data_IF_916045028848
#
_entry.id   IF_916045028848
#
_cell.length_a   1.000
_cell.length_b   1.000
_cell.length_c   1.000
_cell.angle_alpha   90.00
_cell.angle_beta   90.00
_cell.angle_gamma   90.00
#
_symmetry.space_group_name_H-M   'P 1'
#
loop_
_entity.id
_entity.type
_entity.pdbx_description
1 polymer ?
#
# COMPACT_ATOMS: atom_id res chain seq x y z
N UNK A 1 -6.16 -24.82 20.18
CA UNK A 1 -5.82 -25.66 19.17
C UNK A 1 -6.88 -25.37 17.75
N UNK A 2 -6.35 -25.41 16.64
CA UNK A 2 -7.09 -25.25 15.63
C UNK A 2 -6.95 -27.19 15.12
N UNK A 3 -7.64 -27.89 14.88
CA UNK A 3 -7.07 -29.13 15.17
C UNK A 3 -7.16 -29.60 13.15
N UNK A 4 -7.96 -28.78 12.55
CA UNK A 4 -7.89 -29.21 11.42
C UNK A 4 -6.55 -28.73 10.39
N UNK A 5 -5.47 -29.90 9.88
CA UNK A 5 -4.15 -29.65 9.33
C UNK A 5 -4.69 -29.24 7.71
N UNK A 6 -5.47 -29.22 7.04
CA UNK A 6 -6.35 -28.13 5.95
C UNK A 6 -6.23 -27.14 6.11
N UNK A 7 -6.57 -26.31 7.29
CA UNK A 7 -6.88 -25.02 7.32
C UNK A 7 -5.94 -23.75 6.93
N UNK A 8 -6.06 -23.16 5.90
CA UNK A 8 -4.95 -21.75 4.92
C UNK A 8 -5.89 -20.75 5.99
N UNK A 9 -4.84 -19.95 6.69
CA UNK A 9 -5.09 -18.68 6.98
C UNK A 9 -4.95 -17.70 6.59
N UNK A 10 -5.59 -16.71 6.29
CA UNK A 10 -5.22 -15.45 5.25
C UNK A 10 -5.60 -14.04 6.03
N UNK A 11 -4.27 -13.30 5.46
CA UNK A 11 -4.78 -11.75 6.33
C UNK A 11 -4.55 -11.09 5.19
N UNK A 12 -4.74 -9.58 4.89
CA UNK A 12 -4.86 -8.85 3.74
C UNK A 12 -3.67 -7.43 4.41
N UNK A 13 -3.45 -6.97 3.82
CA UNK A 13 -2.47 -6.07 4.32
C UNK A 13 -1.58 -4.40 2.96
N UNK A 14 -2.86 -3.50 3.45
CA UNK A 14 -2.34 -2.32 2.41
C UNK A 14 -1.42 -1.32 2.88
N UNK A 15 -1.16 -1.12 4.37
CA UNK A 15 0.07 -0.90 5.03
C UNK A 15 1.09 -0.76 4.04
N UNK A 16 1.50 1.24 4.08
CA UNK A 16 0.97 2.29 4.91
C UNK A 16 -0.10 2.67 3.91
N UNK A 17 -0.96 2.66 4.21
CA UNK A 17 -3.16 2.80 3.33
C UNK A 17 -2.65 4.05 2.92
N UNK A 18 -1.74 5.70 3.82
CA UNK A 18 -1.56 6.34 3.13
C UNK A 18 -1.22 5.93 1.51
N UNK A 19 0.06 5.35 1.39
CA UNK A 19 0.53 5.72 0.33
C UNK A 19 0.19 4.19 -0.74
N UNK A 20 -0.67 3.27 -0.51
CA UNK A 20 -1.59 2.19 -1.22
C UNK A 20 -2.66 2.66 -1.81
N UNK A 21 -3.35 3.59 -1.50
CA UNK A 21 -4.52 4.38 -2.10
C UNK A 21 -4.71 5.24 -2.43
N UNK A 22 -3.82 6.10 -2.65
CA UNK A 22 -3.84 7.72 -3.33
C UNK A 22 -5.07 7.34 -4.06
N UNK A 23 -5.23 8.69 -3.77
CA UNK A 23 -6.81 9.69 -4.59
C UNK A 23 -7.89 8.11 -4.96
N UNK A 24 -8.10 7.16 -4.56
CA UNK A 24 -9.57 6.45 -3.80
C UNK A 24 -10.60 7.04 -3.96
N UNK A 25 -11.24 7.05 -4.16
CA UNK A 25 -12.67 7.80 -4.21
C UNK A 25 -13.73 6.65 -3.27
N UNK A 26 -13.21 5.82 -2.97
CA UNK A 26 -14.09 4.78 -2.07
C UNK A 26 -13.56 4.56 -0.72
N UNK A 27 -12.33 5.27 -0.50
CA UNK A 27 -11.57 5.10 0.57
C UNK A 27 -11.73 6.32 1.66
N UNK A 28 -13.26 6.56 2.12
CA UNK A 28 -13.35 7.80 2.98
C UNK A 28 -13.26 8.56 2.39
N UNK A 29 -13.54 9.84 3.08
CA UNK A 29 -13.08 11.44 3.00
C UNK A 29 -12.16 12.00 3.22
N UNK A 30 -10.71 11.14 3.45
CA UNK A 30 -9.59 11.66 3.16
C UNK A 30 -8.72 11.33 1.77
N UNK A 31 -8.57 9.98 2.22
CA UNK A 31 -7.82 9.53 0.80
C UNK A 31 -8.07 9.77 -0.41
N UNK A 32 -9.37 10.55 -0.84
CA UNK A 32 -9.56 11.19 -2.09
C UNK A 32 -8.74 12.94 -2.44
N UNK A 33 -8.49 13.41 -1.54
CA UNK A 33 -7.30 14.24 -1.26
C UNK A 33 -5.80 13.80 -1.56
N UNK A 34 -5.69 12.42 -1.58
CA UNK A 34 -4.15 12.31 -1.25
C UNK A 34 -3.59 12.07 -2.30
N UNK A 35 -2.74 12.30 -3.12
CA UNK A 35 -2.24 11.80 -4.66
C UNK A 35 -0.60 12.91 -4.44
N UNK A 36 0.13 12.16 -5.35
CA UNK A 36 1.62 11.88 -5.61
C UNK A 36 2.63 11.87 -4.25
N UNK A 37 1.99 11.33 -3.27
CA UNK A 37 3.25 11.33 -2.27
C UNK A 37 4.01 10.16 -2.88
N UNK A 38 5.31 10.78 -2.66
CA UNK A 38 6.41 9.61 -3.32
C UNK A 38 6.57 7.85 -2.73
N UNK A 39 6.82 7.07 -3.29
CA UNK A 39 7.48 5.59 -2.40
C UNK A 39 8.57 5.19 -3.27
N UNK A 40 10.11 4.61 -2.38
CA UNK A 40 9.57 4.50 -0.98
C UNK A 40 9.84 6.40 -0.66
N UNK A 41 9.56 7.00 0.52
CA UNK A 41 9.60 8.10 0.73
C UNK A 41 11.24 8.69 1.00
N UNK A 42 12.30 7.83 1.10
CA UNK A 42 13.61 8.05 1.83
C UNK A 42 14.53 8.03 0.36
N UNK A 43 14.00 7.85 -0.35
CA UNK A 43 14.96 7.85 -2.49
C UNK A 43 14.68 8.95 -2.55
N UNK A 44 13.74 9.66 -2.02
CA UNK A 44 13.15 11.46 -2.28
C UNK A 44 14.13 12.37 -1.79
N UNK A 45 14.78 13.20 -1.88
CA UNK A 45 15.16 14.48 -0.99
C UNK A 45 14.43 15.04 -0.36
N UNK A 46 14.07 14.84 0.70
CA UNK A 46 13.38 15.55 2.42
C UNK A 46 12.37 17.03 1.65
N UNK A 47 12.96 17.59 0.98
CA UNK A 47 12.29 18.37 0.44
C UNK A 47 11.50 18.75 -0.60
N UNK A 48 11.13 17.49 -1.56
CA UNK A 48 10.42 16.80 -2.79
C UNK A 48 9.60 15.75 -1.94
N UNK A 49 9.35 15.24 -0.93
CA UNK A 49 8.58 15.12 -0.26
C UNK A 49 7.81 15.75 0.69
N UNK A 50 8.46 16.86 1.08
CA UNK A 50 7.36 17.61 1.99
C UNK A 50 6.86 18.37 0.85
N UNK A 51 7.43 18.81 -0.50
CA UNK A 51 6.54 19.33 -1.62
C UNK A 51 5.28 19.00 -1.84
N UNK A 52 5.73 17.42 -2.03
CA UNK A 52 4.45 16.58 -2.28
C UNK A 52 3.31 16.55 -0.96
N UNK A 53 3.60 16.97 0.40
CA UNK A 53 2.85 17.24 0.87
C UNK A 53 1.94 18.38 1.48
N UNK A 54 2.71 19.15 1.27
CA UNK A 54 2.11 20.83 0.59
C UNK A 54 1.15 21.22 -0.07
N UNK A 55 1.62 19.73 -1.17
CA UNK A 55 0.23 19.60 -2.37
C UNK A 55 -0.98 19.07 -2.19
N UNK A 56 -0.68 18.50 -0.65
CA UNK A 56 -2.40 17.70 -0.34
C UNK A 56 -2.75 18.14 0.31
N UNK A 57 -2.18 19.00 0.98
CA UNK A 57 -2.99 19.94 1.88
C UNK A 57 -3.58 21.23 1.19
N UNK A 58 -2.76 21.94 0.10
CA UNK A 58 -3.27 22.07 -0.65
C UNK A 58 -4.45 21.85 -1.50
N UNK A 59 -4.75 20.62 -1.94
CA UNK A 59 -5.86 20.09 -1.96
C UNK A 59 -6.97 19.96 -1.52
N UNK A 60 -6.68 19.39 -0.28
CA UNK A 60 -7.47 19.22 1.37
C UNK A 60 -8.15 20.70 1.27
N UNK A 61 -7.21 22.02 1.08
CA UNK A 61 -8.16 23.44 1.43
C UNK A 61 -9.02 23.22 0.42
N UNK A 62 -8.81 23.00 -1.00
CA UNK A 62 -9.40 23.82 -2.34
C UNK A 62 -10.76 22.82 -2.22
N UNK A 63 -10.52 21.64 -1.72
CA UNK A 63 -11.65 20.63 -2.27
C UNK A 63 -12.62 20.03 -1.39
N UNK A 64 -11.96 20.00 -0.19
CA UNK A 64 -12.46 19.53 1.01
C UNK A 64 -13.96 20.34 1.85
N UNK A 65 -14.92 20.05 2.32
CA UNK A 65 -15.73 20.56 3.17
C UNK A 65 -15.40 21.77 4.06
N UNK A 66 -15.10 23.09 4.26
CA UNK A 66 -14.67 23.91 4.97
C UNK A 66 -14.58 23.39 6.19
N UNK A 67 -15.38 22.80 6.98
CA UNK A 67 -15.56 22.16 8.63
C UNK A 67 -14.82 21.17 9.01
N UNK A 68 -13.93 20.25 7.97
CA UNK A 68 -13.13 19.53 7.39
C UNK A 68 -11.79 19.50 7.57
N UNK A 69 -11.60 20.66 6.70
CA UNK A 69 -9.82 21.20 6.11
C UNK A 69 -9.07 20.98 7.03
N UNK A 70 -9.21 21.57 8.71
CA UNK A 70 -8.33 21.38 9.75
C UNK A 70 -8.48 20.11 10.15
N UNK A 71 -9.10 19.22 10.54
CA UNK A 71 -9.09 17.59 10.87
C UNK A 71 -8.60 17.18 9.68
N UNK A 72 -8.56 17.24 8.34
CA UNK A 72 -7.73 16.76 7.65
C UNK A 72 -6.29 16.66 7.45
N UNK A 73 -5.98 18.24 7.31
CA UNK A 73 -4.72 18.77 7.46
C UNK A 73 -3.80 17.80 8.51
N UNK A 74 -4.85 18.48 9.59
CA UNK A 74 -4.19 16.99 11.12
C UNK A 74 -3.69 15.60 11.25
N UNK A 75 -4.94 14.98 10.49
CA UNK A 75 -4.83 14.20 9.70
C UNK A 75 -3.39 12.93 8.91
N UNK A 76 -3.20 14.48 7.98
CA UNK A 76 -2.53 13.59 6.89
C UNK A 76 -0.44 13.85 8.14
N UNK A 77 -1.10 15.15 8.52
CA UNK A 77 0.23 15.09 9.10
C UNK A 77 0.78 14.06 10.10
N UNK A 78 0.12 13.19 11.02
CA UNK A 78 -0.15 12.02 11.88
C UNK A 78 0.44 11.19 10.87
N UNK A 79 -0.47 10.44 9.56
CA UNK A 79 -0.28 9.73 9.26
C UNK A 79 1.46 9.93 8.35
N UNK A 80 1.69 11.07 8.07
CA UNK A 80 2.70 10.93 7.56
C UNK A 80 4.01 10.76 8.71
N UNK A 81 3.76 11.71 9.92
CA UNK A 81 4.71 11.30 10.55
C UNK A 81 4.89 9.79 11.36
N UNK A 82 3.84 8.40 10.67
CA UNK A 82 3.91 7.02 11.08
C UNK A 82 5.01 6.59 9.95
N UNK A 83 5.15 7.18 8.77
CA UNK A 83 6.31 7.00 7.57
C UNK A 83 7.72 7.90 7.61
N UNK A 84 7.55 9.05 7.70
CA UNK A 84 8.28 10.08 7.35
C UNK A 84 10.28 9.60 7.64
N UNK A 85 9.97 8.20 8.16
CA UNK A 85 11.56 7.49 8.31
C UNK A 85 11.85 6.62 7.64
N UNK A 86 12.83 5.94 7.19
CA UNK A 86 13.07 4.46 6.79
C UNK A 86 12.47 3.25 7.78
N UNK A 87 13.28 3.75 8.93
CA UNK A 87 12.54 2.33 10.43
C UNK A 87 11.42 2.36 10.42
N UNK A 88 10.70 3.66 10.53
CA UNK A 88 8.99 4.08 10.48
C UNK A 88 8.08 3.10 9.78
N UNK A 89 8.86 3.03 8.34
CA UNK A 89 8.24 3.03 7.05
C UNK A 89 8.24 1.70 7.28
N UNK A 90 9.55 1.06 7.74
CA UNK A 90 9.48 -0.64 7.94
C UNK A 90 8.86 -1.06 8.88
N UNK A 91 8.69 -0.57 9.94
CA UNK A 91 8.13 -0.94 10.85
C UNK A 91 6.51 -0.80 10.77
N UNK A 92 5.83 0.01 9.86
CA UNK A 92 4.63 0.44 9.73
C UNK A 92 4.58 -1.16 8.43
N UNK A 93 5.23 -1.14 7.73
CA UNK A 93 5.11 -2.40 6.50
C UNK A 93 5.13 -3.94 7.34
N UNK A 94 6.05 -3.88 8.05
CA UNK A 94 6.16 -5.61 9.34
C UNK A 94 5.34 -5.25 10.02
N UNK A 95 4.32 -4.57 11.23
CA UNK A 95 3.54 -4.72 11.84
C UNK A 95 2.57 -5.90 11.48
N UNK A 96 1.73 -5.74 10.56
CA UNK A 96 0.79 -6.96 10.32
C UNK A 96 1.04 -8.15 9.56
N UNK A 97 2.38 -8.34 9.77
CA UNK A 97 3.42 -9.82 9.33
C UNK A 97 3.76 -10.45 11.22
N UNK A 98 4.09 -8.97 11.78
CA UNK A 98 4.58 -9.78 13.14
C UNK A 98 3.02 -9.75 13.92
N UNK A 99 2.30 -9.35 13.91
CA UNK A 99 0.89 -9.60 14.33
C UNK A 99 0.40 -11.41 13.61
N UNK A 100 0.74 -11.87 12.31
CA UNK A 100 0.57 -12.89 11.81
C UNK A 100 0.98 -13.59 12.31
N UNK A 101 2.58 -13.48 12.40
CA UNK A 101 3.38 -14.69 12.84
C UNK A 101 2.77 -15.01 14.30
N UNK A 102 2.82 -13.77 15.26
CA UNK A 102 2.31 -14.10 16.76
C UNK A 102 1.44 -14.93 16.63
N UNK A 103 -0.19 -15.01 16.09
CA UNK A 103 -1.29 -15.32 15.89
C UNK A 103 -0.43 -17.22 15.47
N UNK A 104 0.21 -17.40 14.76
CA UNK A 104 0.62 -17.89 14.08
C UNK A 104 0.90 -19.38 15.18
N UNK A 105 1.95 -18.28 15.80
CA UNK A 105 2.90 -19.56 17.27
C UNK A 105 1.93 -19.57 18.14
N UNK A 106 0.80 -18.70 18.53
CA UNK A 106 0.24 -18.62 19.71
C UNK A 106 -0.47 -19.93 19.73
N UNK A 107 -1.08 -20.29 18.28
CA UNK A 107 -1.71 -21.08 17.59
C UNK A 107 -1.56 -22.87 17.27
N UNK A 108 0.23 -22.63 16.97
CA UNK A 108 0.51 -23.75 16.34
C UNK A 108 0.72 -24.30 14.99
N UNK A 109 -0.12 -22.61 14.27
CA UNK A 109 0.32 -22.86 12.84
C UNK A 109 1.42 -22.75 12.41
N UNK A 110 2.05 -23.59 11.69
CA UNK A 110 2.73 -23.51 10.49
C UNK A 110 3.18 -22.25 9.75
N UNK A 111 4.20 -21.45 9.42
CA UNK A 111 4.35 -20.08 8.70
C UNK A 111 3.57 -20.50 7.16
N UNK A 112 4.20 -21.90 6.68
CA UNK A 112 3.35 -22.28 5.23
C UNK A 112 1.71 -22.54 5.27
N UNK A 113 1.10 -21.90 6.17
CA UNK A 113 -0.30 -22.00 6.03
C UNK A 113 -1.07 -20.55 6.55
N UNK A 114 0.39 -19.82 6.28
CA UNK A 114 -0.47 -18.84 6.16
C UNK A 114 -0.19 -18.10 4.88
N UNK A 115 -1.19 -17.09 4.85
CA UNK A 115 -1.15 -16.61 3.09
C UNK A 115 -1.38 -14.72 3.33
N UNK A 116 -0.55 -14.18 2.98
CA UNK A 116 -1.14 -12.69 2.32
C UNK A 116 -2.14 -12.04 1.62
N UNK A 117 -3.19 -12.61 1.60
CA UNK A 117 -4.28 -13.02 1.05
C UNK A 117 -4.25 -11.92 0.03
N UNK A 118 -3.90 -10.75 0.25
CA UNK A 118 -4.21 -9.24 -0.68
C UNK A 118 -3.64 -8.17 -0.02
N UNK A 119 -2.35 -7.61 -1.12
CA UNK A 119 -1.83 -6.49 -0.91
C UNK A 119 -1.83 -6.24 -2.30
N UNK A 120 -1.19 -4.18 -2.39
CA UNK A 120 -1.34 -4.11 -3.75
C UNK A 120 -0.70 -2.32 -3.34
N UNK A 121 -0.81 -1.58 -4.09
CA UNK A 121 -0.39 -0.36 -4.49
C UNK A 121 -1.17 0.04 -5.81
N UNK A 122 -2.36 1.26 -5.30
CA UNK A 122 -3.65 1.62 -6.69
C UNK A 122 -2.82 2.36 -7.73
N UNK A 123 -3.12 1.48 -9.29
CA UNK A 123 -2.70 2.33 -10.63
C UNK A 123 -2.72 3.80 -10.62
N UNK A 124 -4.55 3.50 -10.11
CA UNK A 124 -5.20 5.12 -11.31
C UNK A 124 -6.29 4.90 -10.05
N UNK A 125 -7.22 5.53 -9.75
CA UNK A 125 -8.61 5.58 -9.68
C UNK A 125 -9.63 6.04 -10.87
N UNK A 126 -10.93 5.56 -10.74
CA UNK A 126 -11.87 5.97 -12.14
C UNK A 126 -11.75 7.11 -11.39
N UNK A 127 -11.91 7.99 -13.06
CA UNK A 127 -12.34 9.22 -13.32
C UNK A 127 -11.54 10.03 -12.46
N UNK A 128 -10.14 9.37 -11.86
CA UNK A 128 -8.98 10.32 -11.16
C UNK A 128 -7.71 10.38 -12.27
N UNK A 129 -7.49 11.53 -12.61
CA UNK A 129 -6.21 11.79 -13.73
C UNK A 129 -4.94 11.15 -13.08
N UNK A 130 -4.55 11.54 -11.85
CA UNK A 130 -3.74 10.90 -11.30
C UNK A 130 -2.95 9.20 -11.44
N UNK A 131 -1.94 9.24 -12.41
CA UNK A 131 -1.39 7.91 -12.73
C UNK A 131 -0.60 7.48 -11.93
N UNK A 132 -0.67 6.57 -10.57
CA UNK A 132 0.79 6.51 -9.70
C UNK A 132 1.86 5.33 -10.69
N UNK A 133 3.13 6.02 -10.44
CA UNK A 133 4.05 5.68 -11.22
C UNK A 133 4.71 4.19 -10.67
N UNK A 134 5.16 3.43 -12.15
CA UNK A 134 5.11 2.27 -11.92
C UNK A 134 6.23 2.01 -11.13
N UNK A 135 7.21 2.45 -10.92
CA UNK A 135 8.62 2.12 -10.17
C UNK A 135 7.93 2.76 -8.62
N UNK A 136 7.16 3.26 -8.21
CA UNK A 136 6.57 2.92 -6.93
C UNK A 136 6.24 1.94 -6.23
N UNK A 137 5.59 1.34 -7.59
CA UNK A 137 4.55 0.39 -7.24
C UNK A 137 5.15 -0.88 -7.49
N UNK A 138 5.92 -1.38 -8.13
CA UNK A 138 6.97 -2.26 -8.22
C UNK A 138 8.15 -2.44 -6.92
N UNK A 139 8.61 -0.83 -6.68
CA UNK A 139 9.49 -1.31 -5.57
C UNK A 139 8.45 -1.61 -3.85
N UNK A 140 7.16 -1.04 -4.27
CA UNK A 140 6.72 -1.76 -2.99
C UNK A 140 6.23 -3.01 -2.79
N UNK A 141 5.64 -3.37 -4.16
CA UNK A 141 5.33 -4.64 -4.16
C UNK A 141 6.38 -5.97 -3.95
N UNK A 142 7.39 -5.66 -4.53
CA UNK A 142 8.96 -6.13 -4.11
C UNK A 142 9.35 -6.39 -2.72
N UNK A 143 8.98 -4.77 -2.02
CA UNK A 143 9.44 -4.87 -0.12
C UNK A 143 8.62 -5.81 0.34
N UNK A 144 6.82 -5.83 -0.13
CA UNK A 144 5.87 -6.16 0.93
C UNK A 144 6.28 -8.13 0.23
N UNK A 145 6.26 -8.27 -0.84
CA UNK A 145 6.63 -9.55 -1.36
C UNK A 145 7.63 -10.39 -0.15
N UNK A 146 8.49 -9.91 -0.74
CA UNK A 146 10.03 -10.33 0.60
C UNK A 146 9.84 -10.21 1.93
N UNK A 147 8.90 -9.48 2.63
CA UNK A 147 8.34 -9.27 3.94
C UNK A 147 8.05 -10.89 3.75
N UNK A 148 6.75 -11.06 3.02
CA UNK A 148 5.90 -12.24 2.82
C UNK A 148 6.71 -13.67 3.08
N UNK A 149 7.85 -13.52 2.61
CA UNK A 149 9.04 -15.02 1.80
C UNK A 149 9.81 -15.22 3.19
N UNK A 150 10.25 -13.60 4.04
CA UNK A 150 11.00 -13.90 5.10
C UNK A 150 10.30 -14.43 6.28
N UNK A 151 8.94 -14.41 6.00
CA UNK A 151 7.97 -14.80 7.47
C UNK A 151 7.74 -16.43 6.90
N UNK A 152 8.08 -17.15 5.33
CA UNK A 152 7.37 -18.20 4.82
C UNK A 152 6.13 -18.23 4.72
N UNK A 153 5.31 -17.01 4.75
CA UNK A 153 3.74 -16.91 4.26
C UNK A 153 3.69 -16.79 2.60
N UNK A 154 2.68 -17.64 1.89
CA UNK A 154 1.99 -17.42 1.09
C UNK A 154 1.98 -15.95 0.49
N UNK A 155 1.30 -15.76 -0.73
CA UNK A 155 1.73 -14.08 -0.75
C UNK A 155 0.25 -14.19 -2.46
N UNK A 156 -0.51 -13.38 -2.26
CA UNK A 156 -1.16 -13.00 -3.47
C UNK A 156 -1.38 -11.49 -3.74
N UNK A 157 -0.91 -11.08 -4.50
CA UNK A 157 -0.76 -9.34 -5.22
C UNK A 157 -2.75 -9.04 -5.58
N UNK A 158 -2.75 -7.83 -5.47
CA UNK A 158 -4.46 -7.24 -5.39
C UNK A 158 -3.74 -6.14 -6.34
N UNK A 159 -4.45 -6.26 -8.23
CA UNK A 159 -4.95 -7.14 -8.56
C UNK A 159 -4.85 -7.42 -10.09
N UNK A 160 -5.83 -8.26 -10.86
CA UNK A 160 -4.84 -8.57 -12.19
C UNK A 160 -5.23 -7.01 -13.22
N UNK A 161 -6.64 -6.57 -12.81
CA UNK A 161 -7.47 -5.18 -13.96
C UNK A 161 -7.58 -4.16 -13.29
N UNK A 162 -8.43 -3.37 -13.38
CA UNK A 162 -9.14 -2.39 -12.46
C UNK A 162 -7.84 -1.29 -12.11
N UNK A 163 -8.55 -0.95 -11.13
CA UNK A 163 -7.64 0.37 -10.48
C UNK A 163 -6.11 0.09 -9.76
N UNK A 164 -6.08 -1.16 -9.06
CA UNK A 164 -4.68 -2.08 -8.77
C UNK A 164 -4.50 -2.56 -10.10
N UNK A 165 -4.62 -3.04 -11.22
CA UNK A 165 -4.53 -3.49 -12.17
C UNK A 165 -3.08 -3.66 -12.20
N UNK A 166 -2.44 -5.61 -12.17
CA UNK A 166 -1.00 -5.05 -12.89
C UNK A 166 -0.81 -5.78 -13.79
N UNK A 167 -1.58 -6.60 -14.65
CA UNK A 167 -1.31 -6.81 -16.35
C UNK A 167 -2.58 -6.02 -16.93
N UNK A 168 -4.02 -5.50 -16.57
CA UNK A 168 -4.34 -4.44 -17.25
C UNK A 168 -4.89 -3.34 -17.04
N UNK A 169 -5.56 -2.52 -17.23
CA UNK A 169 -6.33 -1.13 -16.72
C UNK A 169 -7.72 -1.76 -16.79
N UNK A 170 -8.33 -0.36 -16.77
CA UNK A 170 -10.35 -1.00 -16.72
C UNK A 170 -10.68 -1.32 -17.74
N UNK A 171 -10.20 -1.14 -19.07
CA UNK A 171 -10.74 -1.49 -20.30
C UNK A 171 -10.00 -2.97 -20.63
N UNK A 172 -9.53 -3.26 -19.76
CA UNK A 172 -8.64 -4.87 -20.33
C UNK A 172 -7.62 -4.71 -21.27
N UNK A 173 -6.64 -3.38 -21.24
CA UNK A 173 -6.00 -2.73 -22.08
C UNK A 173 -4.63 -3.24 -21.34
N UNK A 174 -3.55 -4.02 -21.88
CA UNK A 174 -2.56 -4.24 -21.26
C UNK A 174 -1.74 -2.62 -20.91
N UNK A 175 -1.24 -3.05 -19.91
CA UNK A 175 -0.47 -1.65 -19.10
C UNK A 175 0.65 -0.90 -19.78
N UNK A 176 1.91 -1.93 -20.24
CA UNK A 176 2.68 -2.05 -21.00
C UNK A 176 3.80 -0.92 -20.18
N UNK A 177 3.62 -0.88 -18.69
CA UNK A 177 4.41 -0.18 -17.77
C UNK A 177 5.65 -0.92 -16.85
N UNK A 178 6.11 -2.19 -17.78
CA UNK A 178 7.08 -3.01 -17.16
C UNK A 178 6.87 -3.18 -15.33
N UNK A 179 5.73 -3.00 -14.88
CA UNK A 179 5.29 -3.26 -13.49
C UNK A 179 5.54 -5.24 -13.07
N UNK A 180 5.24 -6.07 -14.08
CA UNK A 180 4.69 -7.17 -13.74
C UNK A 180 6.21 -7.84 -13.64
N UNK A 181 6.90 -7.28 -15.31
CA UNK A 181 8.23 -8.02 -15.49
C UNK A 181 9.30 -7.36 -14.44
N UNK A 182 8.79 -6.54 -13.97
CA UNK A 182 9.85 -6.40 -12.35
C UNK A 182 9.82 -6.71 -11.32
N UNK A 183 8.22 -6.94 -10.96
CA UNK A 183 8.32 -7.36 -9.34
C UNK A 183 8.25 -9.08 -9.83
N UNK A 184 8.45 -9.45 -10.95
CA UNK A 184 8.71 -11.30 -11.26
C UNK A 184 9.89 -11.11 -11.25
N UNK A 185 10.88 -10.65 -11.74
CA UNK A 185 12.11 -10.69 -11.59
C UNK A 185 13.23 -10.54 -10.48
N UNK A 186 12.35 -9.88 -9.62
CA UNK A 186 12.68 -9.76 -8.35
C UNK A 186 12.70 -11.01 -7.79
N UNK A 187 13.85 -12.07 -7.14
CA UNK A 187 14.20 -12.90 -6.73
C UNK A 187 14.60 -12.80 -4.91
#
# INVERSE_FOLDING_TARGET
>A
MISDNATLFSFHSYAPFLLTHQGATWAGDFIPHVTGLPYPPDRYRAADFASAVRAVKRRIADKAPQARVAGLTSYLDETVAEIDTPEKLDAAMQKPFVAAARFAADNAIAPGRIILGEFGMIRQEWGNSFVMPAEWRADYLIAKKAIAEKHGFGWAIWGYSGAFGVVQGFGGEALGDGLLERVTAAR
#
